data_IF_447274177903
#
_entry.id   IF_447274177903
#
_cell.length_a   1.000
_cell.length_b   1.000
_cell.length_c   1.000
_cell.angle_alpha   90.00
_cell.angle_beta   90.00
_cell.angle_gamma   90.00
#
_symmetry.space_group_name_H-M   'P 1'
#
loop_
_entity.id
_entity.type
_entity.pdbx_description
1 polymer ?
#
# COMPACT_ATOMS: atom_id res chain seq x y z
N UNK A 1 6.91 4.94 -19.19
CA UNK A 1 6.74 3.91 -17.88
C UNK A 1 7.54 5.09 -16.59
N UNK A 2 6.05 4.50 -15.48
CA UNK A 2 5.86 5.02 -14.40
C UNK A 2 6.94 4.44 -13.22
N UNK A 3 7.26 4.83 -12.28
CA UNK A 3 8.21 3.91 -11.52
C UNK A 3 7.20 3.04 -10.29
N UNK A 4 8.34 2.03 -9.86
CA UNK A 4 7.26 1.20 -8.81
C UNK A 4 7.09 2.49 -7.55
N UNK A 5 8.30 3.45 -7.21
CA UNK A 5 7.79 4.65 -6.32
C UNK A 5 6.69 5.60 -6.18
N UNK A 6 6.37 5.94 -8.11
CA UNK A 6 5.71 6.78 -8.90
C UNK A 6 3.97 5.88 -8.29
N UNK A 7 4.40 4.48 -9.08
CA UNK A 7 3.03 3.90 -9.12
C UNK A 7 2.26 3.83 -7.32
N UNK A 8 3.54 3.87 -5.97
CA UNK A 8 3.16 3.72 -4.85
C UNK A 8 2.48 5.34 -4.32
N UNK A 9 3.36 6.40 -4.81
CA UNK A 9 2.93 7.16 -4.34
C UNK A 9 1.09 7.84 -4.73
N UNK A 10 0.58 7.32 -6.27
CA UNK A 10 -0.35 7.36 -6.13
C UNK A 10 -1.42 6.37 -5.35
N UNK A 11 -0.69 5.14 -5.01
CA UNK A 11 -2.15 4.48 -4.52
C UNK A 11 -1.95 4.97 -3.07
N UNK A 12 -0.96 5.84 -2.38
CA UNK A 12 -0.94 6.15 -1.25
C UNK A 12 -1.70 7.26 -1.28
N UNK A 13 -1.74 8.00 -2.04
CA UNK A 13 -2.04 9.54 -2.17
C UNK A 13 -3.76 9.12 -2.51
N UNK A 14 -4.70 8.26 -3.21
CA UNK A 14 -6.03 7.48 -3.59
C UNK A 14 -6.66 7.59 -2.04
N UNK A 15 -5.84 6.49 -0.79
CA UNK A 15 -6.29 6.05 0.46
C UNK A 15 -6.38 7.26 1.30
N UNK A 16 -4.82 8.25 1.27
CA UNK A 16 -5.09 9.07 2.21
C UNK A 16 -6.01 10.44 2.05
N UNK A 17 -6.48 10.56 0.95
CA UNK A 17 -7.38 11.70 0.57
C UNK A 17 -8.95 11.33 0.73
N UNK A 18 -9.27 10.02 0.44
CA UNK A 18 -10.65 9.66 0.11
C UNK A 18 -11.21 8.29 0.88
N UNK A 19 -9.87 7.71 1.84
CA UNK A 19 -10.31 7.15 3.25
C UNK A 19 -10.61 5.10 2.34
N UNK A 20 -12.33 5.01 2.22
CA UNK A 20 -12.85 3.67 2.25
C UNK A 20 -12.94 3.60 0.61
N UNK A 21 -13.55 4.38 -0.07
CA UNK A 21 -13.55 4.67 -1.59
C UNK A 21 -12.08 4.73 -2.09
N UNK A 22 -11.29 5.40 -1.12
CA UNK A 22 -9.71 5.37 -1.78
C UNK A 22 -8.75 4.54 -1.60
N UNK A 23 -9.51 2.87 -0.60
CA UNK A 23 -8.79 1.89 -0.93
C UNK A 23 -9.19 1.02 -1.68
N UNK A 24 -10.35 0.97 -2.03
CA UNK A 24 -10.84 0.27 -3.28
C UNK A 24 -10.17 0.98 -4.77
N UNK A 25 -10.15 2.21 -5.22
CA UNK A 25 -9.60 2.61 -6.18
C UNK A 25 -7.93 2.23 -5.91
N UNK A 26 -7.32 2.35 -5.11
CA UNK A 26 -5.92 1.87 -4.61
C UNK A 26 -5.93 0.38 -5.46
N UNK A 27 -7.36 -0.36 -4.65
CA UNK A 27 -6.42 -1.71 -4.83
C UNK A 27 -6.80 -2.27 -7.01
N UNK A 28 -7.82 -1.69 -7.10
CA UNK A 28 -8.09 -1.54 -8.68
C UNK A 28 -6.85 -1.19 -9.50
N UNK A 29 -6.26 -0.11 -8.91
CA UNK A 29 -5.35 0.22 -10.03
C UNK A 29 -3.74 -0.55 -9.48
N UNK A 30 -3.71 -1.40 -8.21
CA UNK A 30 -2.83 -2.41 -8.35
C UNK A 30 -3.12 -3.70 -8.83
N UNK A 31 -4.27 -4.17 -8.95
CA UNK A 31 -4.79 -5.05 -10.01
C UNK A 31 -4.14 -4.66 -11.77
N UNK A 32 -4.63 -3.79 -11.75
CA UNK A 32 -4.24 -2.80 -13.40
C UNK A 32 -2.81 -3.17 -13.34
N UNK A 33 -2.04 -3.19 -12.39
CA UNK A 33 -0.56 -2.79 -12.87
C UNK A 33 0.63 -4.07 -12.35
N UNK A 34 -0.69 -5.13 -12.45
CA UNK A 34 0.07 -6.58 -12.18
C UNK A 34 0.70 -6.44 -10.25
N UNK A 35 0.00 -5.73 -10.02
CA UNK A 35 0.48 -5.85 -8.36
C UNK A 35 -0.11 -6.75 -7.49
N UNK A 36 0.77 -7.53 -6.77
CA UNK A 36 0.40 -8.92 -6.19
C UNK A 36 -0.25 -8.47 -4.80
N UNK A 37 -1.19 -9.24 -4.31
CA UNK A 37 -1.29 -9.41 -2.37
C UNK A 37 -0.33 -10.13 -2.15
N UNK A 38 -0.24 -10.01 -1.06
CA UNK A 38 0.60 -11.33 0.15
C UNK A 38 2.36 -11.35 -0.73
N UNK A 39 3.21 -10.25 -1.31
CA UNK A 39 3.89 -10.41 -0.86
C UNK A 39 5.29 -10.27 -0.08
N UNK A 40 5.05 -11.87 0.93
CA UNK A 40 6.26 -12.30 1.52
C UNK A 40 6.84 -13.22 1.17
N UNK A 41 8.28 -13.01 0.80
CA UNK A 41 9.05 -13.85 1.75
C UNK A 41 10.57 -13.04 1.52
N UNK A 42 11.27 -12.54 2.26
CA UNK A 42 12.43 -11.90 2.07
C UNK A 42 12.85 -10.67 3.17
N UNK A 43 14.11 -10.24 3.10
CA UNK A 43 14.59 -9.01 3.50
C UNK A 43 14.26 -7.88 3.22
N UNK A 44 14.63 -6.86 4.08
CA UNK A 44 13.84 -5.37 3.84
C UNK A 44 14.21 -4.78 2.43
N UNK A 45 13.44 -4.86 0.99
CA UNK A 45 13.96 -4.36 0.30
C UNK A 45 14.41 -2.98 -0.01
N UNK A 46 15.03 -2.48 -0.83
CA UNK A 46 15.71 -1.16 -0.92
C UNK A 46 14.83 -0.46 -2.16
N UNK A 47 14.79 1.11 -1.86
CA UNK A 47 14.28 0.99 -4.00
C UNK A 47 13.20 1.01 -4.51
N UNK A 48 12.98 0.09 -6.05
CA UNK A 48 11.54 0.49 -6.28
C UNK A 48 10.89 -0.95 -5.79
N UNK A 49 12.02 -1.57 -5.08
CA UNK A 49 11.23 -3.27 -4.58
C UNK A 49 10.72 -2.95 -3.43
N UNK A 50 10.81 -1.87 -2.76
CA UNK A 50 10.16 -1.86 -1.30
C UNK A 50 9.09 -0.78 -1.38
N UNK A 51 8.76 0.10 -2.53
CA UNK A 51 8.01 0.51 -3.38
C UNK A 51 7.13 -0.49 -3.52
N UNK A 52 7.25 -1.80 -4.58
CA UNK A 52 6.28 -2.98 -4.82
C UNK A 52 6.13 -3.66 -3.67
N UNK A 53 6.71 -3.53 -2.76
CA UNK A 53 6.39 -4.46 -1.29
C UNK A 53 5.13 -3.61 -0.72
N UNK A 54 5.32 -1.98 -0.50
CA UNK A 54 4.62 -1.33 0.04
C UNK A 54 3.35 -1.48 -0.43
N UNK A 55 2.98 -1.35 -1.79
CA UNK A 55 1.73 -1.93 -2.83
C UNK A 55 0.88 -2.84 -2.25
N UNK A 56 2.01 -4.20 -2.16
CA UNK A 56 1.09 -5.10 -1.48
C UNK A 56 0.93 -5.38 -0.23
N UNK A 57 1.01 -4.38 0.74
CA UNK A 57 0.47 -3.87 1.97
C UNK A 57 -0.86 -3.53 2.33
N UNK A 58 -0.40 -2.22 0.84
CA UNK A 58 -1.95 -1.35 0.47
C UNK A 58 -2.91 -2.60 0.15
N UNK A 59 -2.54 -3.16 -1.20
CA UNK A 59 -3.50 -3.99 -1.51
C UNK A 59 -4.22 -4.87 -0.31
N UNK A 60 -3.63 -5.38 0.54
CA UNK A 60 -4.02 -6.60 1.61
C UNK A 60 -4.78 -5.79 2.62
N UNK A 61 -4.51 -4.72 2.55
CA UNK A 61 -5.48 -3.71 3.75
C UNK A 61 -7.29 -4.03 3.07
N UNK A 62 -7.18 -4.12 1.85
CA UNK A 62 -8.82 -4.41 1.14
C UNK A 62 -9.06 -6.24 1.75
N UNK A 63 -8.52 -7.08 1.80
CA UNK A 63 -8.34 -8.04 2.08
C UNK A 63 -9.05 -8.10 3.88
N UNK A 64 -8.08 -7.76 4.23
CA UNK A 64 -8.22 -7.09 5.77
C UNK A 64 -9.75 -6.70 6.30
N UNK A 65 -10.33 -5.65 5.49
CA UNK A 65 -11.15 -4.70 5.63
C UNK A 65 -12.40 -5.59 5.52
N UNK A 66 -12.69 -6.33 4.45
CA UNK A 66 -13.11 -7.75 4.40
C UNK A 66 -13.38 -9.24 5.25
N UNK A 67 -11.89 -9.27 5.61
CA UNK A 67 -12.02 -10.38 6.57
C UNK A 67 -12.65 -10.10 7.84
N UNK A 68 -12.10 -9.26 8.46
CA UNK A 68 -12.15 -8.82 9.84
C UNK A 68 -13.92 -8.04 10.04
N UNK A 69 -15.02 -8.85 10.84
CA UNK A 69 -15.93 -8.15 11.44
C UNK A 69 -15.30 -7.23 13.05
N UNK A 70 -14.21 -7.10 13.21
CA UNK A 70 -13.74 -6.18 14.49
C UNK A 70 -13.28 -4.64 13.81
N UNK A 71 -13.86 -4.03 14.04
CA UNK A 71 -13.24 -2.70 13.39
C UNK A 71 -11.70 -1.86 13.85
N UNK A 72 -11.44 -2.21 15.27
CA UNK A 72 -10.43 -1.81 16.03
C UNK A 72 -8.62 -2.25 15.30
N UNK A 73 -8.91 -3.71 15.02
CA UNK A 73 -7.45 -3.86 14.51
C UNK A 73 -7.25 -3.34 12.95
N UNK A 74 -8.37 -3.51 12.48
CA UNK A 74 -8.13 -2.75 10.98
C UNK A 74 -7.65 -1.38 11.12
N UNK A 75 -8.45 -0.24 11.93
CA UNK A 75 -7.65 0.93 11.94
C UNK A 75 -6.24 1.01 12.78
N UNK A 76 -6.07 0.24 13.35
CA UNK A 76 -4.37 0.20 13.29
C UNK A 76 -3.58 -0.19 12.35
N UNK A 77 -3.60 -1.24 11.30
CA UNK A 77 -3.26 -1.54 10.59
C UNK A 77 -3.66 -0.80 9.27
N UNK A 78 -4.76 -0.12 9.41
CA UNK A 78 -4.30 1.17 8.19
C UNK A 78 -3.23 1.92 8.46
N UNK A 79 -3.61 2.63 9.59
CA UNK A 79 -2.59 3.88 10.33
C UNK A 79 -1.32 3.10 10.15
N UNK A 80 -0.86 2.03 10.58
CA UNK A 80 0.59 1.82 10.35
C UNK A 80 1.32 1.59 9.04
N UNK A 81 0.16 1.04 8.23
CA UNK A 81 0.86 1.54 6.47
C UNK A 81 0.89 2.21 5.67
N UNK A 82 -0.06 3.08 5.87
CA UNK A 82 -0.16 4.59 5.47
C UNK A 82 0.83 5.41 5.93
N UNK A 83 1.32 5.44 7.45
CA UNK A 83 2.77 5.67 8.08
C UNK A 83 3.87 4.91 6.96
N UNK A 84 4.03 4.09 7.25
CA UNK A 84 4.89 3.42 5.96
C UNK A 84 5.47 3.72 4.63
N UNK A 85 4.11 3.60 4.39
CA UNK A 85 4.29 4.05 2.82
C UNK A 85 4.80 6.02 2.99
N UNK A 86 4.51 6.52 2.65
CA UNK A 86 4.51 7.96 3.13
C UNK A 86 5.98 8.15 3.99
N UNK A 87 6.24 7.54 4.62
CA UNK A 87 8.09 6.85 5.25
C UNK A 87 9.13 7.22 4.29
N UNK A 88 8.42 6.25 3.72
CA UNK A 88 9.14 5.78 2.22
C UNK A 88 9.19 6.64 0.99
N UNK A 89 7.97 7.37 1.01
CA UNK A 89 7.94 8.27 0.03
C UNK A 89 8.63 9.77 0.02
N UNK A 90 8.94 10.20 1.75
CA UNK A 90 9.72 11.31 2.01
C UNK A 90 10.86 10.93 2.38
N UNK A 91 11.32 9.83 1.93
CA UNK A 91 13.14 9.91 2.92
C UNK A 91 13.36 9.48 0.70
N UNK A 92 14.32 10.88 1.12
CA UNK A 92 15.04 11.19 -0.54
C UNK A 92 15.89 9.85 -0.54
N UNK A 93 16.13 9.25 -1.66
CA UNK A 93 16.88 8.21 -2.28
C UNK A 93 18.43 8.83 -2.20
N UNK A 94 18.77 8.65 -0.74
CA UNK A 94 20.33 8.66 -0.28
C UNK A 94 21.33 7.80 -1.15
#
# INVERSE_FOLDING_TARGET
MKTRREQLAYMTGLVEYSGDPGLESAYQFGLKNGIKENIHVGLRPKGDQHAEWLMGQLMNLKLVKNRRRVKVPYLMVFHQTINACMKFLHEEEN
#
